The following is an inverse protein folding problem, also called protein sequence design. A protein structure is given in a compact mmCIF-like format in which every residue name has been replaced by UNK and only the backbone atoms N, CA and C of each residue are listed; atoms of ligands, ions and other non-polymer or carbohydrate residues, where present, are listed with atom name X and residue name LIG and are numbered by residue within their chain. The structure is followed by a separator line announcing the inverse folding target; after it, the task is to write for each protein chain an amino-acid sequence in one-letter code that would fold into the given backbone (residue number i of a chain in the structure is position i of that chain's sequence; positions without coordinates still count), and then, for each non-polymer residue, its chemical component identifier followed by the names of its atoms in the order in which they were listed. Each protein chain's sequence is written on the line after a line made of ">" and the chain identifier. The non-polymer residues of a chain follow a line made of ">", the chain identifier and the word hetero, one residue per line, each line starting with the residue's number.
data_IF_492337840454
#
_entry.id   IF_492337840454
#
_cell.length_a   1.000
_cell.length_b   1.000
_cell.length_c   1.000
_cell.angle_alpha   90.00
_cell.angle_beta   90.00
_cell.angle_gamma   90.00
#
_symmetry.space_group_name_H-M   'P 1'
#
loop_
_entity.id
_entity.type
_entity.pdbx_description
1 polymer ?
#
# COMPACT_ATOMS: atom_id res chain seq x y z
N UNK A 1 -16.99 -4.14 -25.77
CA UNK A 1 -18.47 -4.70 -24.89
C UNK A 1 -17.91 -4.16 -23.58
N UNK A 2 -19.73 -2.91 -23.25
CA UNK A 2 -19.39 -2.25 -21.29
C UNK A 2 -19.07 -3.13 -20.41
N UNK A 3 -18.35 -3.12 -19.50
CA UNK A 3 -18.51 -3.70 -18.07
C UNK A 3 -20.29 -3.82 -17.79
N UNK A 4 -20.93 -4.71 -17.93
CA UNK A 4 -22.02 -4.59 -16.59
C UNK A 4 -22.22 -3.46 -15.91
N UNK A 5 -23.21 -2.53 -15.82
CA UNK A 5 -23.70 -1.43 -15.00
C UNK A 5 -23.53 -1.99 -13.57
N UNK A 6 -23.52 -3.42 -13.02
CA UNK A 6 -23.62 -3.72 -11.80
C UNK A 6 -22.68 -4.37 -11.19
N UNK A 7 -21.76 -4.37 -11.52
CA UNK A 7 -20.52 -4.39 -10.81
C UNK A 7 -19.89 -6.16 -11.32
N UNK A 8 -20.52 -6.39 -12.35
CA UNK A 8 -20.29 -8.00 -12.63
C UNK A 8 -19.08 -8.32 -13.63
N UNK A 9 -18.63 -9.21 -13.75
CA UNK A 9 -17.03 -9.73 -14.63
C UNK A 9 -18.31 -9.26 -16.23
N UNK A 10 -17.70 -9.24 -16.85
CA UNK A 10 -17.57 -8.84 -18.64
C UNK A 10 -18.16 -10.46 -19.00
N UNK A 11 -17.37 -11.04 -18.70
CA UNK A 11 -17.68 -12.80 -18.89
C UNK A 11 -18.04 -13.54 -17.72
N UNK A 12 -19.74 -13.81 -17.74
CA UNK A 12 -20.26 -14.33 -16.57
C UNK A 12 -19.51 -15.83 -16.15
N UNK A 13 -18.34 -16.54 -16.98
CA UNK A 13 -18.08 -17.64 -16.53
C UNK A 13 -16.26 -17.08 -15.96
N UNK A 14 -16.29 -15.76 -15.78
CA UNK A 14 -15.11 -15.59 -15.10
C UNK A 14 -15.12 -15.49 -13.77
N UNK A 15 -15.78 -15.03 -13.03
CA UNK A 15 -16.08 -14.64 -11.51
C UNK A 15 -17.67 -14.70 -11.04
N UNK A 16 -18.09 -15.50 -10.38
CA UNK A 16 -19.63 -15.53 -9.83
C UNK A 16 -19.79 -16.88 -9.36
N UNK A 17 -21.27 -16.78 -8.86
CA UNK A 17 -21.57 -17.88 -8.13
C UNK A 17 -21.53 -19.23 -8.55
N UNK A 18 -22.04 -19.12 -10.33
CA UNK A 18 -22.24 -20.29 -11.21
C UNK A 18 -20.35 -20.58 -11.17
N UNK A 19 -19.56 -20.21 -10.99
CA UNK A 19 -18.17 -20.78 -11.20
C UNK A 19 -17.36 -20.89 -10.05
N UNK A 20 -17.95 -20.65 -8.84
CA UNK A 20 -17.19 -20.51 -7.72
C UNK A 20 -17.95 -21.48 -6.70
N UNK A 21 -19.12 -22.26 -6.89
CA UNK A 21 -19.69 -22.78 -6.55
C UNK A 21 -19.45 -24.38 -7.30
N UNK A 22 -19.97 -25.54 -6.41
CA UNK A 22 -19.43 -26.84 -6.51
C UNK A 22 -20.94 -27.14 -7.67
N UNK A 23 -20.19 -27.76 -8.44
CA UNK A 23 -21.67 -28.39 -9.54
C UNK A 23 -22.41 -29.42 -9.10
N UNK A 24 -21.97 -30.01 -7.86
CA UNK A 24 -22.94 -31.28 -7.29
C UNK A 24 -22.61 -31.29 -5.57
N UNK A 25 -23.45 -32.14 -4.87
CA UNK A 25 -22.91 -32.15 -3.56
C UNK A 25 -23.44 -33.63 -3.32
N UNK A 26 -22.74 -34.71 -2.19
CA UNK A 26 -23.13 -35.48 -1.63
C UNK A 26 -24.46 -35.75 -0.95
N UNK A 27 -25.24 -36.49 -1.39
CA UNK A 27 -26.26 -36.60 -0.19
C UNK A 27 -26.24 -36.54 1.36
N UNK A 28 -25.43 -37.12 1.59
CA UNK A 28 -24.86 -38.04 2.88
C UNK A 28 -24.62 -36.45 3.20
N UNK A 29 -24.27 -35.07 3.00
CA UNK A 29 -23.88 -33.79 3.45
C UNK A 29 -21.97 -33.31 2.92
N UNK A 30 -21.34 -34.27 2.55
CA UNK A 30 -20.08 -34.51 2.63
C UNK A 30 -19.55 -32.91 1.77
N UNK A 31 -18.67 -32.76 1.72
CA UNK A 31 -17.75 -31.38 1.12
C UNK A 31 -17.53 -31.98 0.08
N UNK A 32 -18.04 -31.73 -1.33
CA UNK A 32 -17.53 -31.76 -2.86
C UNK A 32 -15.96 -31.26 -3.11
N UNK A 33 -15.07 -32.42 -3.19
CA UNK A 33 -13.72 -31.90 -3.46
C UNK A 33 -13.46 -30.88 -4.62
N UNK A 34 -12.18 -30.42 -4.02
CA UNK A 34 -12.15 -28.93 -5.02
C UNK A 34 -11.60 -29.24 -6.33
N UNK A 35 -12.20 -28.82 -7.89
CA UNK A 35 -11.89 -29.08 -8.89
C UNK A 35 -10.59 -28.68 -9.07
N UNK A 36 -9.59 -28.84 -9.93
CA UNK A 36 -8.35 -28.45 -10.45
C UNK A 36 -8.15 -27.02 -10.70
N UNK A 37 -9.29 -26.43 -11.79
CA UNK A 37 -9.84 -25.00 -11.84
C UNK A 37 -9.75 -24.19 -10.89
N UNK A 38 -10.71 -24.91 -9.99
CA UNK A 38 -11.08 -23.91 -8.63
C UNK A 38 -9.97 -23.83 -7.48
N UNK A 39 -9.01 -25.04 -7.39
CA UNK A 39 -7.77 -24.70 -6.69
C UNK A 39 -6.46 -23.74 -7.37
N UNK A 40 -6.67 -23.68 -8.85
CA UNK A 40 -6.09 -23.00 -9.47
C UNK A 40 -5.81 -21.16 -9.42
N UNK A 41 -7.00 -21.21 -8.94
CA UNK A 41 -7.81 -19.86 -8.97
C UNK A 41 -7.00 -19.07 -7.82
N UNK A 42 -7.80 -20.28 -6.67
CA UNK A 42 -7.63 -19.93 -5.15
C UNK A 42 -6.03 -19.92 -5.27
N UNK A 43 -5.46 -20.67 -5.69
CA UNK A 43 -3.71 -20.62 -5.34
C UNK A 43 -3.37 -19.03 -5.67
N UNK A 44 -3.55 -18.98 -7.43
CA UNK A 44 -3.73 -17.16 -7.80
C UNK A 44 -4.18 -16.26 -7.34
N UNK A 45 -5.18 -16.21 -6.73
CA UNK A 45 -5.20 -15.51 -5.76
C UNK A 45 -4.60 -15.01 -4.62
N UNK A 46 -4.31 -15.83 -3.77
CA UNK A 46 -3.49 -15.90 -3.17
C UNK A 46 -2.13 -15.27 -3.43
N UNK A 47 -1.67 -15.48 -4.10
CA UNK A 47 -0.37 -14.73 -4.82
C UNK A 47 -0.33 -13.29 -4.96
N UNK A 48 -1.03 -13.16 -5.55
CA UNK A 48 -1.90 -11.69 -5.89
C UNK A 48 -1.74 -10.82 -4.56
N UNK A 49 -3.13 -11.54 -3.52
CA UNK A 49 -2.74 -11.06 -1.91
C UNK A 49 -1.66 -10.17 -1.36
N UNK A 50 -0.56 -11.71 -1.45
CA UNK A 50 0.39 -11.50 -0.96
C UNK A 50 0.96 -10.47 -1.40
N UNK A 51 1.44 -10.46 -2.96
CA UNK A 51 1.98 -9.33 -4.06
C UNK A 51 1.81 -7.86 -3.21
N UNK A 52 0.46 -7.98 -3.17
CA UNK A 52 -0.76 -6.54 -3.41
C UNK A 52 0.08 -6.46 -1.33
N UNK A 53 0.05 -7.04 -0.50
CA UNK A 53 0.39 -6.79 0.86
C UNK A 53 1.97 -6.09 0.80
N UNK A 54 2.85 -7.30 0.00
CA UNK A 54 4.00 -6.63 0.10
C UNK A 54 4.23 -5.27 -0.66
N UNK A 55 3.48 -5.05 -1.63
CA UNK A 55 3.97 -3.58 -2.47
C UNK A 55 3.32 -2.43 -1.07
N UNK A 56 2.09 -2.74 -0.36
CA UNK A 56 1.61 -2.26 0.60
C UNK A 56 2.64 -1.48 1.39
N UNK A 57 3.77 -2.51 1.80
CA UNK A 57 4.13 -2.40 2.89
C UNK A 57 5.49 -1.69 2.18
N UNK A 58 6.04 -1.64 1.08
CA UNK A 58 6.83 -1.05 0.58
C UNK A 58 7.11 0.68 0.31
N UNK A 59 5.75 0.42 -0.27
CA UNK A 59 5.33 2.07 0.25
C UNK A 59 4.99 2.82 1.25
N UNK A 60 4.10 1.80 2.18
CA UNK A 60 4.62 2.65 3.68
C UNK A 60 6.29 3.08 3.95
N UNK A 61 7.17 2.23 4.31
CA UNK A 61 8.36 2.05 4.17
C UNK A 61 8.86 3.62 3.53
N UNK A 62 8.70 3.51 2.44
CA UNK A 62 9.45 4.66 1.50
C UNK A 62 8.82 5.72 1.91
N UNK A 63 7.73 6.05 2.17
CA UNK A 63 7.05 7.35 2.46
C UNK A 63 7.89 7.77 4.00
N UNK A 64 7.60 6.81 5.02
CA UNK A 64 8.50 6.70 6.49
C UNK A 64 9.89 7.31 6.52
N UNK A 65 10.30 6.32 5.45
CA UNK A 65 12.01 6.69 5.27
C UNK A 65 12.25 7.75 4.75
N UNK A 66 11.58 8.64 3.81
CA UNK A 66 11.58 9.89 3.06
C UNK A 66 11.30 11.38 4.04
N UNK A 67 10.45 11.00 4.91
CA UNK A 67 10.04 11.67 5.63
C UNK A 67 11.16 11.88 7.19
N UNK A 68 11.60 10.92 7.32
CA UNK A 68 12.99 10.57 8.53
C UNK A 68 13.97 11.15 7.76
N UNK A 69 14.03 11.23 5.96
CA UNK A 69 15.63 12.17 6.33
C UNK A 69 15.36 13.36 5.98
N UNK A 70 14.34 13.77 5.70
CA UNK A 70 14.13 15.55 5.07
C UNK A 70 13.98 15.97 6.63
N UNK A 71 13.11 15.66 7.95
CA UNK A 71 13.32 16.00 9.24
C UNK A 71 15.17 15.56 9.56
N UNK A 72 16.05 14.51 9.08
CA UNK A 72 17.14 14.39 9.65
C UNK A 72 17.67 15.62 8.78
N UNK A 73 17.71 16.06 7.56
CA UNK A 73 18.27 17.21 6.79
C UNK A 73 17.62 18.43 7.81
N UNK A 74 16.78 19.26 7.90
CA UNK A 74 15.75 19.77 8.46
C UNK A 74 16.52 20.26 10.02
N UNK A 75 16.97 18.79 10.72
CA UNK A 75 17.61 19.37 12.36
C UNK A 75 18.68 19.33 11.79
N UNK A 76 19.97 18.72 11.22
CA UNK A 76 21.39 19.34 10.52
C UNK A 76 21.17 20.86 10.14
N UNK A 77 20.61 21.26 9.39
CA UNK A 77 20.38 22.72 9.07
C UNK A 77 20.42 23.59 10.19
N UNK A 78 19.27 22.98 11.22
CA UNK A 78 18.89 24.12 11.85
C UNK A 78 20.04 23.75 13.11
N UNK A 79 20.87 22.82 13.46
CA UNK A 79 21.79 22.54 14.17
C UNK A 79 23.44 23.15 13.56
N UNK A 80 23.48 23.33 12.47
CA UNK A 80 24.80 23.93 11.47
C UNK A 80 24.20 25.52 11.96
N UNK A 81 23.04 26.04 11.76
CA UNK A 81 22.77 27.54 12.08
C UNK A 81 22.71 27.99 13.58
N UNK A 82 22.27 27.25 14.42
CA UNK A 82 22.39 27.24 15.80
C UNK A 82 24.07 27.50 16.34
N UNK A 83 24.96 26.78 15.81
CA UNK A 83 26.16 26.68 15.81
C UNK A 83 26.92 27.99 15.58
N UNK A 84 26.16 28.40 14.50
CA UNK A 84 26.91 29.67 14.30
C UNK A 84 27.06 30.54 15.03
N UNK A 85 28.55 31.30 15.06
CA UNK A 85 28.83 32.61 15.98
C UNK A 85 27.61 33.89 15.86
N UNK A 86 27.71 34.44 16.92
CA UNK A 86 27.09 35.31 16.71
C UNK A 86 26.95 36.30 15.38
N UNK A 87 26.19 37.26 14.71
CA UNK A 87 26.84 37.96 13.89
C UNK A 87 27.54 39.00 13.88
N UNK A 88 28.67 40.00 14.01
CA UNK A 88 29.30 41.36 14.09
C UNK A 88 29.00 41.99 13.54
N UNK A 89 28.82 43.79 13.98
CA UNK A 89 28.87 44.73 13.26
C UNK A 89 27.79 45.55 13.04
N UNK A 90 27.22 45.93 12.03
CA UNK A 90 26.21 46.77 12.16
C UNK A 90 24.62 46.17 12.49
N UNK A 91 24.73 44.98 12.27
CA UNK A 91 23.72 43.80 12.67
C UNK A 91 23.66 44.13 13.75
N UNK A 92 24.57 43.87 15.15
CA UNK A 92 24.71 44.11 16.46
C UNK A 92 23.78 45.31 16.92
N UNK A 93 24.22 46.47 16.31
CA UNK A 93 24.08 47.86 16.74
C UNK A 93 22.45 48.22 16.31
N UNK A 94 21.68 47.51 15.13
CA UNK A 94 20.22 47.79 15.31
C UNK A 94 19.70 47.23 16.03
N UNK A 95 19.84 45.42 16.68
CA UNK A 95 19.75 45.04 17.39
C UNK A 95 19.31 45.31 19.16
N UNK A 96 19.93 46.45 19.34
CA UNK A 96 20.66 46.69 20.80
C UNK A 96 20.06 48.11 20.71
N UNK A 97 19.49 48.87 20.18
CA UNK A 97 18.79 50.34 19.91
C UNK A 97 17.57 50.06 20.03
N UNK A 98 16.79 48.94 20.82
CA UNK A 98 15.82 49.21 21.60
C UNK A 98 15.52 48.90 22.98
#
# INVERSE_FOLDING_TARGET
>A
MWPPKNGLCANPNGFGPLTNLPDFSYKDGRKTPLGVGQQARLLKQREFAKTVVKFCKEMDFAVERHNRLQKEEEQNCQRILDSKLKPKGKQWLETGSK
#
